data_IF_679121326880
#
_entry.id   IF_679121326880
#
_cell.length_a   1.000
_cell.length_b   1.000
_cell.length_c   1.000
_cell.angle_alpha   90.00
_cell.angle_beta   90.00
_cell.angle_gamma   90.00
#
_symmetry.space_group_name_H-M   'P 1'
#
loop_
_entity.id
_entity.type
_entity.pdbx_description
1 polymer ?
#
# COMPACT_ATOMS: atom_id res chain seq x y z
N UNK A 1 5.99 6.64 -18.49
CA UNK A 1 5.56 6.36 -17.32
C UNK A 1 6.12 5.60 -16.15
N UNK A 2 5.96 5.89 -15.04
CA UNK A 2 7.00 5.07 -13.63
C UNK A 2 7.28 3.69 -13.78
N UNK A 3 6.41 2.94 -14.48
CA UNK A 3 6.53 1.36 -14.19
C UNK A 3 5.56 1.21 -13.34
N UNK A 4 5.22 1.69 -12.64
CA UNK A 4 3.54 1.81 -11.71
C UNK A 4 2.40 1.47 -11.70
N UNK A 5 2.40 0.60 -13.43
CA UNK A 5 0.92 0.25 -14.08
C UNK A 5 0.50 -0.73 -13.63
N UNK A 6 1.18 -1.90 -13.30
CA UNK A 6 0.87 -3.11 -12.86
C UNK A 6 0.30 -2.63 -11.08
N UNK A 7 1.37 -2.24 -10.57
CA UNK A 7 1.15 -1.67 -8.97
C UNK A 7 -0.44 -1.15 -8.68
N UNK A 8 -0.49 0.11 -9.89
CA UNK A 8 -1.42 0.75 -9.51
C UNK A 8 -2.59 -0.02 -9.68
N UNK A 9 -2.81 -1.00 -10.79
CA UNK A 9 -4.06 -1.89 -11.35
C UNK A 9 -4.29 -2.69 -9.87
N UNK A 10 -3.21 -3.41 -9.23
CA UNK A 10 -3.09 -4.20 -8.14
C UNK A 10 -3.79 -3.37 -6.76
N UNK A 11 -3.54 -2.60 -6.81
CA UNK A 11 -3.74 -1.31 -5.71
C UNK A 11 -5.15 -0.35 -5.61
N UNK A 12 -5.50 -0.22 -6.54
CA UNK A 12 -6.82 1.00 -7.30
C UNK A 12 -7.82 -0.13 -7.20
N UNK A 13 -7.33 -1.02 -7.65
CA UNK A 13 -8.57 -2.63 -8.42
C UNK A 13 -9.90 -2.00 -9.22
N UNK A 14 -9.74 -0.86 -9.62
CA UNK A 14 -11.06 0.11 -10.45
C UNK A 14 -11.08 -0.42 -11.84
N UNK A 15 -9.92 -0.83 -12.63
CA UNK A 15 -9.90 -1.46 -13.64
C UNK A 15 -9.46 -3.15 -13.89
N UNK A 16 -10.45 -3.99 -13.46
CA UNK A 16 -10.94 -5.47 -12.85
C UNK A 16 -10.08 -5.98 -14.23
N UNK A 17 -10.40 -5.86 -15.32
CA UNK A 17 -9.66 -6.53 -16.87
C UNK A 17 -7.93 -6.36 -16.88
N UNK A 18 -7.38 -5.78 -15.66
CA UNK A 18 -6.09 -5.70 -15.62
C UNK A 18 -5.54 -6.18 -14.88
N UNK A 19 -6.16 -6.69 -13.71
CA UNK A 19 -5.92 -7.60 -12.35
C UNK A 19 -5.30 -8.93 -13.10
N UNK A 20 -4.92 -9.65 -14.01
CA UNK A 20 -3.94 -10.79 -14.42
C UNK A 20 -3.06 -11.12 -13.25
N UNK A 21 -2.94 -12.35 -13.55
CA UNK A 21 -1.44 -13.16 -12.88
C UNK A 21 0.21 -12.42 -13.22
N UNK A 22 0.17 -12.30 -14.33
CA UNK A 22 1.26 -11.74 -15.20
C UNK A 22 1.45 -10.21 -14.06
N UNK A 23 0.33 -9.64 -14.22
CA UNK A 23 0.47 -7.92 -13.81
C UNK A 23 0.61 -8.07 -12.52
N UNK A 24 0.42 -8.87 -11.30
CA UNK A 24 0.67 -9.22 -9.76
C UNK A 24 2.06 -9.73 -9.99
N UNK A 25 2.51 -10.25 -10.85
CA UNK A 25 4.05 -10.60 -10.73
C UNK A 25 5.01 -10.13 -11.23
N UNK A 26 4.57 -8.53 -11.91
CA UNK A 26 5.43 -8.15 -12.77
C UNK A 26 5.70 -6.69 -11.78
N UNK A 27 6.97 -6.81 -11.17
CA UNK A 27 7.23 -5.75 -10.18
C UNK A 27 8.61 -5.25 -10.89
N UNK A 28 8.34 -3.97 -12.06
CA UNK A 28 9.17 -3.23 -12.92
C UNK A 28 10.07 -2.49 -11.79
N UNK A 29 9.43 -1.88 -11.01
CA UNK A 29 10.37 -0.76 -9.94
C UNK A 29 10.15 -1.15 -8.81
N UNK A 30 11.16 -2.32 -8.01
CA UNK A 30 10.65 -2.57 -6.65
C UNK A 30 10.94 -1.67 -5.88
N UNK A 31 12.26 -1.21 -5.91
CA UNK A 31 12.16 0.58 -4.91
C UNK A 31 11.35 1.08 -4.48
N UNK A 32 10.59 1.91 -5.91
CA UNK A 32 9.63 2.97 -5.92
C UNK A 32 8.41 2.25 -5.05
N UNK A 33 8.36 1.58 -5.95
CA UNK A 33 7.22 0.38 -4.62
C UNK A 33 7.19 0.41 -3.87
N UNK A 34 8.41 0.06 -3.37
CA UNK A 34 8.49 -0.16 -1.34
C UNK A 34 8.50 1.35 -1.05
N UNK A 35 8.97 2.10 -1.73
CA UNK A 35 9.07 3.72 -0.96
C UNK A 35 7.33 4.33 -1.28
N UNK A 36 6.69 3.63 -1.58
CA UNK A 36 5.68 4.49 -2.11
C UNK A 36 4.55 3.47 -0.88
N UNK A 37 4.97 2.53 -0.67
CA UNK A 37 4.40 1.74 0.41
C UNK A 37 4.53 1.63 1.92
N UNK A 38 6.16 2.41 2.38
CA UNK A 38 6.68 2.84 2.96
C UNK A 38 6.18 4.60 3.53
N UNK A 39 5.78 4.89 2.57
CA UNK A 39 5.12 6.42 2.63
C UNK A 39 3.86 6.14 3.09
N UNK A 40 2.99 5.33 2.69
CA UNK A 40 1.77 5.00 3.38
C UNK A 40 1.60 4.60 4.56
N UNK A 41 2.61 4.13 4.87
CA UNK A 41 3.00 2.98 6.25
C UNK A 41 3.19 4.42 7.02
N UNK A 42 4.15 5.32 6.91
CA UNK A 42 4.82 6.33 7.67
C UNK A 42 3.43 7.37 7.90
N UNK A 43 2.29 7.41 6.77
CA UNK A 43 1.64 8.58 6.46
C UNK A 43 -0.04 7.72 7.97
N UNK A 44 0.01 6.27 8.20
CA UNK A 44 -0.93 5.40 9.01
C UNK A 44 -0.37 5.70 9.89
N UNK A 45 1.22 5.60 10.40
CA UNK A 45 1.52 5.48 11.70
C UNK A 45 1.87 7.24 12.48
N UNK A 46 2.45 7.94 11.45
CA UNK A 46 3.01 9.60 12.08
C UNK A 46 0.94 9.87 12.13
N UNK A 47 0.01 9.49 11.52
CA UNK A 47 -1.48 10.18 11.72
C UNK A 47 -2.01 10.04 12.67
N UNK A 48 -1.71 8.35 13.65
CA UNK A 48 -1.83 7.64 14.19
C UNK A 48 -1.37 8.81 15.61
N UNK A 49 0.10 8.94 15.64
CA UNK A 49 1.12 9.46 16.87
C UNK A 49 0.21 10.86 17.31
N UNK A 50 0.02 11.65 15.62
CA UNK A 50 -0.30 12.74 15.47
C UNK A 50 -1.99 13.27 15.73
N UNK A 51 -2.34 12.49 15.99
CA UNK A 51 -4.00 12.71 15.77
C UNK A 51 -4.51 12.38 17.51
N UNK A 52 -3.85 10.85 17.83
CA UNK A 52 -3.98 10.07 18.81
C UNK A 52 -3.29 10.17 20.21
N UNK A 53 -1.90 10.76 19.73
CA UNK A 53 -1.05 11.09 20.90
C UNK A 53 -1.00 12.30 21.35
N UNK A 54 -0.58 12.99 20.35
CA UNK A 54 0.16 14.06 20.42
C UNK A 54 -0.60 15.62 20.49
N UNK A 55 -1.42 15.09 19.76
CA UNK A 55 -2.98 16.29 19.85
C UNK A 55 -3.50 16.05 21.24
N UNK A 56 -4.18 15.07 21.71
CA UNK A 56 -4.79 15.32 23.24
C UNK A 56 -3.52 15.57 24.47
N UNK A 57 -2.22 15.34 24.27
CA UNK A 57 -0.93 15.29 24.93
C UNK A 57 -0.67 16.79 25.42
N UNK A 58 -0.73 17.67 23.65
CA UNK A 58 0.09 18.45 23.70
C UNK A 58 -1.85 19.93 24.28
N UNK A 59 -2.72 19.11 24.00
CA UNK A 59 -3.70 19.78 24.37
C UNK A 59 -3.85 19.83 25.74
N UNK A 60 -3.71 19.31 26.72
CA UNK A 60 -3.47 18.73 28.40
C UNK A 60 -2.42 20.29 28.57
N UNK A 61 -1.52 20.02 27.82
CA UNK A 61 -0.24 20.84 28.17
C UNK A 61 -0.58 22.37 28.00
N UNK A 62 -0.71 23.04 26.91
CA UNK A 62 -1.62 23.77 27.11
C UNK A 62 -2.51 24.64 27.63
N UNK A 63 -3.22 23.27 28.27
CA UNK A 63 -4.98 24.01 29.12
C UNK A 63 -4.17 24.02 30.37
N UNK A 64 -2.96 23.03 31.14
CA UNK A 64 -2.76 23.46 32.38
C UNK A 64 -1.76 24.94 32.41
N UNK A 65 -1.14 25.53 31.57
CA UNK A 65 -0.32 26.24 31.16
C UNK A 65 -1.11 27.72 30.80
N UNK A 66 -2.42 27.85 30.91
CA UNK A 66 -3.31 28.95 30.90
C UNK A 66 -3.26 29.77 32.31
N UNK A 67 -2.42 30.57 31.90
CA UNK A 67 -2.82 31.78 33.12
C UNK A 67 -3.91 32.41 32.72
N UNK A 68 -4.73 32.75 33.95
CA UNK A 68 -6.59 33.12 34.25
C UNK A 68 -5.75 34.77 33.93
N UNK A 69 -4.94 35.57 33.46
CA UNK A 69 -4.59 36.32 33.11
C UNK A 69 -4.58 36.62 31.80
N UNK A 70 -4.46 35.82 30.78
CA UNK A 70 -4.19 35.53 29.41
C UNK A 70 -5.09 34.66 29.14
N UNK A 71 -6.26 34.61 29.97
CA UNK A 71 -7.39 33.63 29.69
C UNK A 71 -8.53 34.67 28.91
N UNK A 72 -8.92 34.41 27.85
CA UNK A 72 -9.95 35.10 26.65
C UNK A 72 -11.05 34.25 26.39
N UNK A 73 -12.06 33.99 26.64
CA UNK A 73 -13.40 33.48 26.40
C UNK A 73 -12.79 32.60 24.86
N UNK A 74 -12.07 32.94 24.25
CA UNK A 74 -11.53 32.36 22.79
C UNK A 74 -10.26 31.22 22.57
N UNK A 75 -9.93 31.81 24.16
CA UNK A 75 -8.48 30.66 24.12
C UNK A 75 -8.23 29.02 24.39
N UNK A 76 -9.65 28.72 24.35
CA UNK A 76 -9.73 27.47 24.20
C UNK A 76 -10.07 26.89 22.94
N UNK A 77 -10.37 27.82 21.91
CA UNK A 77 -10.67 27.77 20.33
C UNK A 77 -9.04 27.58 19.82
N UNK A 78 -8.34 28.58 20.42
CA UNK A 78 -7.42 29.42 19.85
C UNK A 78 -6.29 27.97 20.20
N UNK A 79 -6.72 27.22 21.11
CA UNK A 79 -5.60 25.93 21.64
C UNK A 79 -5.83 24.67 20.70
N UNK A 80 -6.91 24.54 20.41
CA UNK A 80 -7.89 23.22 19.84
C UNK A 80 -7.61 23.37 18.51
N UNK A 81 -7.27 24.60 17.59
CA UNK A 81 -6.98 25.19 16.42
C UNK A 81 -5.34 24.82 16.21
N UNK A 82 -4.32 25.16 17.22
CA UNK A 82 -3.28 25.17 17.14
C UNK A 82 -2.57 23.75 16.62
N UNK A 83 -3.42 23.10 18.21
CA UNK A 83 -3.26 21.42 18.45
C UNK A 83 -3.49 20.82 17.44
N UNK A 84 -5.06 21.13 16.06
CA UNK A 84 -5.12 20.70 14.89
C UNK A 84 -3.90 21.13 14.08
N UNK A 85 -3.93 22.15 13.84
CA UNK A 85 -2.47 22.22 13.10
C UNK A 85 -1.06 21.58 13.16
N UNK A 86 -1.06 20.81 14.57
CA UNK A 86 0.31 20.23 14.77
C UNK A 86 0.03 18.70 14.11
N UNK A 87 -1.19 18.29 14.21
CA UNK A 87 -1.92 16.90 13.85
C UNK A 87 -1.90 17.13 12.52
N UNK A 88 -1.79 18.01 11.58
CA UNK A 88 -1.79 17.78 10.31
C UNK A 88 -0.34 17.91 9.69
N UNK A 89 0.74 18.46 10.57
CA UNK A 89 1.82 18.75 9.97
C UNK A 89 2.88 17.27 10.13
N UNK A 90 2.54 16.32 11.16
CA UNK A 90 2.50 14.88 11.04
C UNK A 90 2.20 13.73 9.83
N UNK A 91 1.20 14.29 9.87
CA UNK A 91 1.04 13.93 7.86
C UNK A 91 1.79 14.33 7.37
N UNK A 92 1.75 15.78 6.94
CA UNK A 92 2.90 16.09 6.20
C UNK A 92 4.48 15.36 6.10
N UNK A 93 4.54 15.19 7.31
CA UNK A 93 6.50 14.95 7.77
C UNK A 93 6.12 13.40 7.09
N UNK A 94 4.90 12.37 6.80
CA UNK A 94 5.27 11.01 6.28
C UNK A 94 5.91 11.08 5.09
N UNK A 95 5.26 12.29 4.39
CA UNK A 95 5.60 12.11 2.86
C UNK A 95 7.57 12.68 2.63
N UNK A 96 7.65 13.07 3.93
CA UNK A 96 9.64 12.79 3.56
C UNK A 96 9.89 11.39 4.45
N UNK A 97 9.99 11.13 5.57
CA UNK A 97 10.14 10.24 6.87
C UNK A 97 9.63 9.09 6.04
N UNK A 98 8.66 8.49 5.07
CA UNK A 98 8.31 7.71 4.55
C UNK A 98 9.90 7.05 3.58
N UNK A 99 9.79 8.04 2.97
CA UNK A 99 10.68 7.56 1.46
C UNK A 99 12.03 7.92 2.54
N UNK A 100 12.53 7.96 3.28
CA UNK A 100 13.78 8.55 3.69
C UNK A 100 13.85 6.18 4.79
N UNK A 101 12.82 6.53 5.55
CA UNK A 101 13.09 5.33 6.22
C UNK A 101 12.93 3.91 5.48
N UNK A 102 12.22 3.95 4.27
CA UNK A 102 12.38 2.81 3.09
C UNK A 102 13.79 3.33 2.42
N UNK A 103 14.44 3.65 2.03
CA UNK A 103 15.74 4.35 1.50
C UNK A 103 16.65 3.29 3.08
N UNK A 104 16.77 4.01 3.91
CA UNK A 104 17.53 3.84 4.65
C UNK A 104 17.18 2.29 5.16
N UNK A 105 16.16 1.58 5.37
CA UNK A 105 16.07 0.14 5.64
C UNK A 105 16.60 -0.48 4.31
N UNK A 106 16.42 -0.70 3.36
CA UNK A 106 17.07 -1.09 1.85
C UNK A 106 18.38 -1.01 1.70
N UNK A 107 18.99 0.16 2.17
CA UNK A 107 20.35 0.56 2.37
C UNK A 107 21.07 -0.37 3.73
N UNK A 108 20.02 -0.64 4.81
CA UNK A 108 20.33 -0.81 6.16
C UNK A 108 20.86 -2.43 5.94
N UNK A 109 19.85 -3.21 5.42
CA UNK A 109 19.76 -4.50 5.25
C UNK A 109 20.14 -5.18 4.08
N UNK A 110 21.08 -4.05 2.99
CA UNK A 110 21.39 -4.30 1.78
C UNK A 110 20.70 -5.25 0.80
N UNK A 111 19.46 -5.12 0.73
CA UNK A 111 18.71 -5.83 0.03
C UNK A 111 18.33 -5.68 -1.78
N UNK A 112 18.46 -6.59 -1.98
CA UNK A 112 19.11 -6.99 -3.08
C UNK A 112 17.92 -7.15 -3.95
N UNK A 113 17.73 -6.73 -5.53
CA UNK A 113 16.59 -6.53 -6.79
C UNK A 113 15.57 -7.59 -6.32
N UNK A 114 16.04 -8.80 -6.23
CA UNK A 114 15.16 -9.99 -5.91
C UNK A 114 14.32 -9.85 -5.08
N UNK A 115 15.03 -10.21 -3.77
CA UNK A 115 14.31 -9.69 -2.53
C UNK A 115 13.07 -9.30 -2.63
N UNK A 116 14.11 -7.54 -2.91
CA UNK A 116 12.89 -6.46 -2.80
C UNK A 116 11.40 -6.22 -4.07
N UNK A 117 11.64 -7.47 -4.84
CA UNK A 117 10.44 -7.78 -5.64
C UNK A 117 10.08 -8.69 -4.91
N UNK A 118 9.87 -9.63 -4.57
CA UNK A 118 9.62 -10.86 -3.70
C UNK A 118 8.59 -10.03 -2.56
N UNK A 119 9.50 -9.05 -1.78
CA UNK A 119 8.50 -8.26 -0.83
C UNK A 119 7.29 -7.56 -1.49
N UNK A 120 7.74 -6.94 -2.59
CA UNK A 120 6.60 -6.09 -3.07
C UNK A 120 5.58 -7.02 -3.81
N UNK A 121 5.88 -8.58 -3.90
CA UNK A 121 5.00 -9.34 -4.52
C UNK A 121 4.24 -9.72 -3.20
N UNK A 122 4.77 -9.71 -2.00
CA UNK A 122 3.80 -10.26 -1.02
C UNK A 122 3.32 -9.61 -0.70
N UNK A 123 3.52 -8.08 -0.54
CA UNK A 123 2.85 -6.81 -0.10
C UNK A 123 1.43 -6.96 -0.92
N UNK A 124 2.01 -7.17 -2.73
CA UNK A 124 0.29 -7.18 -3.60
C UNK A 124 -0.33 -8.70 -2.88
N UNK A 125 -0.04 -9.57 -2.61
CA UNK A 125 -0.86 -10.75 -2.16
C UNK A 125 -1.20 -10.38 -0.60
N UNK A 126 -1.48 -9.35 0.00
CA UNK A 126 -2.03 -8.98 1.41
C UNK A 126 -2.75 -8.35 1.34
N UNK A 127 -4.07 -9.28 1.39
CA UNK A 127 -5.41 -8.92 1.21
C UNK A 127 -5.69 -7.37 2.28
N UNK A 128 -5.28 -7.90 3.61
CA UNK A 128 -5.36 -6.78 4.98
C UNK A 128 -4.36 -5.73 4.72
N UNK A 129 -3.31 -5.54 4.11
CA UNK A 129 -2.78 -4.20 4.11
C UNK A 129 -3.15 -3.79 2.81
N UNK A 130 -3.84 -4.16 2.00
CA UNK A 130 -3.89 -3.80 0.73
C UNK A 130 -5.53 -2.74 0.44
N UNK A 131 -5.78 -3.25 1.70
CA UNK A 131 -7.48 -3.20 1.95
C UNK A 131 -7.54 -1.82 2.93
N UNK A 132 -5.80 -1.64 3.55
CA UNK A 132 -5.72 -1.01 4.90
C UNK A 132 -5.98 0.16 4.14
N UNK A 133 -4.61 0.62 3.30
CA UNK A 133 -4.09 1.29 2.46
C UNK A 133 -5.05 2.13 1.88
N UNK A 134 -5.92 1.15 0.88
CA UNK A 134 -7.29 1.75 0.08
C UNK A 134 -8.08 2.33 1.05
N UNK A 135 -8.47 2.30 2.02
CA UNK A 135 -9.53 2.94 2.91
C UNK A 135 -8.98 3.43 3.77
N UNK A 136 -7.82 3.69 3.90
CA UNK A 136 -6.64 5.06 4.76
C UNK A 136 -6.81 6.09 3.30
N UNK A 137 -6.44 5.86 2.52
CA UNK A 137 -6.54 6.64 1.20
C UNK A 137 -8.10 7.32 0.73
N UNK A 138 -8.79 6.97 0.88
CA UNK A 138 -10.49 6.95 0.79
C UNK A 138 -11.19 7.74 2.04
N UNK A 139 -10.97 7.31 2.89
CA UNK A 139 -11.52 8.42 4.26
C UNK A 139 -10.17 9.57 4.66
N UNK A 140 -9.20 9.34 4.27
CA UNK A 140 -8.26 10.34 3.80
C UNK A 140 -8.52 11.68 3.24
N UNK A 141 -9.14 11.29 1.93
CA UNK A 141 -9.20 12.17 0.66
C UNK A 141 -10.42 12.45 1.38
N UNK A 142 -11.27 12.07 1.66
CA UNK A 142 -12.65 12.81 1.96
C UNK A 142 -12.53 13.33 3.61
N UNK A 143 -12.12 13.31 4.42
CA UNK A 143 -11.15 13.68 5.64
C UNK A 143 -10.63 15.40 5.13
N UNK A 144 -9.78 15.03 4.10
CA UNK A 144 -8.76 16.47 3.51
C UNK A 144 -9.79 17.21 2.75
N UNK A 145 -10.68 16.70 1.89
CA UNK A 145 -12.18 17.47 1.29
C UNK A 145 -12.57 18.51 2.60
N UNK A 146 -13.00 18.00 3.34
CA UNK A 146 -13.68 18.67 4.32
C UNK A 146 -12.96 19.59 5.62
N UNK A 147 -11.96 19.18 5.90
CA UNK A 147 -10.88 19.99 6.97
C UNK A 147 -9.64 20.28 6.52
N UNK A 148 -9.31 19.38 4.93
CA UNK A 148 -7.85 19.75 4.65
C UNK A 148 -7.12 18.81 5.86
N UNK A 149 -5.90 18.59 5.62
CA UNK A 149 -4.84 18.15 6.10
C UNK A 149 -5.62 17.77 7.86
N UNK A 150 -5.58 18.51 8.40
CA UNK A 150 -6.36 17.83 9.36
C UNK A 150 -7.20 16.92 9.32
N UNK A 151 -8.35 17.35 8.71
CA UNK A 151 -9.40 16.34 8.30
C UNK A 151 -8.84 14.84 7.93
N UNK A 152 -7.76 15.18 6.66
CA UNK A 152 -6.91 13.55 6.43
C UNK A 152 -6.54 12.77 7.32
N UNK A 153 -5.87 13.52 8.57
CA UNK A 153 -5.19 12.64 10.10
C UNK A 153 -6.48 12.03 10.61
N UNK A 154 -7.53 12.91 10.80
CA UNK A 154 -8.89 12.53 11.02
C UNK A 154 -9.86 11.08 10.13
N UNK A 155 -9.53 11.20 8.82
CA UNK A 155 -10.03 10.14 7.66
C UNK A 155 -9.19 9.04 7.73
N UNK A 156 -7.78 9.63 8.09
CA UNK A 156 -6.84 7.89 8.00
C UNK A 156 -6.74 7.49 9.21
N UNK A 157 -7.07 8.12 10.74
CA UNK A 157 -7.47 7.45 11.82
C UNK A 157 -8.51 6.48 11.76
N UNK A 158 -9.59 6.77 11.35
CA UNK A 158 -11.16 6.58 11.03
C UNK A 158 -10.76 5.25 10.44
N UNK A 159 -10.15 5.34 9.08
CA UNK A 159 -9.80 4.16 8.49
C UNK A 159 -9.38 3.08 9.23
N UNK A 160 -8.65 3.39 10.04
CA UNK A 160 -7.54 1.86 11.09
C UNK A 160 -8.46 1.45 11.90
N UNK A 161 -9.31 2.17 12.68
CA UNK A 161 -10.22 1.85 13.54
C UNK A 161 -11.30 0.77 12.57
N UNK A 162 -11.87 0.95 11.32
CA UNK A 162 -12.69 1.07 10.47
C UNK A 162 -12.16 -0.69 10.05
N UNK A 163 -10.99 -0.81 9.05
CA UNK A 163 -10.16 -1.58 8.62
C UNK A 163 -9.77 -2.81 10.36
N UNK A 164 -9.25 -3.09 11.29
CA UNK A 164 -9.31 -2.96 12.80
C UNK A 164 -10.61 -3.81 12.78
N UNK A 165 -11.86 -3.23 12.94
CA UNK A 165 -13.36 -3.60 13.20
C UNK A 165 -13.65 -5.08 12.23
N UNK A 166 -13.91 -4.69 10.87
CA UNK A 166 -13.56 -5.63 9.76
C UNK A 166 -12.70 -6.73 9.75
N UNK A 167 -11.75 -6.91 9.84
CA UNK A 167 -11.07 -7.77 9.68
C UNK A 167 -11.26 -8.30 11.36
N UNK A 168 -10.80 -7.98 12.52
CA UNK A 168 -11.54 -8.90 13.59
C UNK A 168 -12.48 -9.29 14.09
N UNK A 169 -13.89 -8.63 13.64
CA UNK A 169 -15.24 -8.98 14.16
C UNK A 169 -16.00 -9.37 12.57
N UNK A 170 -16.20 -8.40 11.53
CA UNK A 170 -16.98 -8.38 10.41
C UNK A 170 -16.54 -10.06 9.40
N UNK A 171 -15.39 -9.54 9.39
CA UNK A 171 -14.99 -10.77 8.48
C UNK A 171 -14.85 -12.25 8.96
N UNK A 172 -14.63 -12.59 10.56
CA UNK A 172 -14.81 -13.43 10.71
C UNK A 172 -16.28 -14.12 11.06
N UNK A 173 -17.57 -13.17 11.50
CA UNK A 173 -18.57 -13.59 11.33
C UNK A 173 -19.51 -13.63 10.29
N UNK A 174 -18.87 -13.16 9.03
CA UNK A 174 -19.63 -13.27 7.86
C UNK A 174 -19.22 -14.50 7.21
N UNK A 175 -18.34 -14.57 7.25
CA UNK A 175 -17.98 -15.93 6.31
C UNK A 175 -17.62 -15.16 4.58
N UNK A 176 -18.02 -14.05 4.23
CA UNK A 176 -18.08 -13.20 3.13
C UNK A 176 -16.64 -14.14 2.57
N UNK A 177 -16.94 -14.70 1.43
CA UNK A 177 -16.10 -15.19 0.20
C UNK A 177 -15.63 -14.26 -0.20
N UNK A 178 -13.94 -13.88 -0.12
CA UNK A 178 -12.83 -13.19 -0.38
C UNK A 178 -13.26 -13.00 -1.73
N UNK A 179 -13.57 -11.30 -1.68
CA UNK A 179 -13.93 -10.83 -3.37
C UNK A 179 -12.97 -10.29 -4.16
N UNK A 180 -11.53 -12.02 -4.55
CA UNK A 180 -10.62 -10.85 -5.01
C UNK A 180 -10.84 -11.68 -6.06
N UNK A 181 -10.55 -11.21 -7.52
CA UNK A 181 -10.81 -11.63 -8.58
C UNK A 181 -9.32 -13.08 -9.00
N UNK A 182 -8.83 -12.81 -8.12
CA UNK A 182 -7.36 -13.78 -8.51
C UNK A 182 -7.68 -14.32 -6.65
N UNK A 183 -8.14 -15.62 -7.00
CA UNK A 183 -7.99 -17.21 -5.82
C UNK A 183 -6.20 -16.96 -5.33
N UNK A 184 -6.69 -17.29 -3.97
CA UNK A 184 -4.73 -17.64 -3.38
C UNK A 184 -4.76 -18.79 -4.21
N UNK A 185 -5.40 -20.20 -4.21
CA UNK A 185 -4.31 -21.28 -4.98
C UNK A 185 -4.44 -20.75 -6.34
N UNK A 186 -4.63 -19.80 -7.31
CA UNK A 186 -4.16 -19.38 -8.14
C UNK A 186 -3.03 -18.18 -8.35
N UNK A 187 -2.46 -18.02 -7.01
CA UNK A 187 -1.04 -17.28 -6.88
C UNK A 187 -0.29 -18.31 -6.86
N UNK A 188 0.99 -17.94 -7.55
CA UNK A 188 2.48 -18.59 -7.15
C UNK A 188 2.71 -18.15 -5.88
N UNK A 189 3.34 -19.23 -5.37
CA UNK A 189 3.95 -18.89 -3.58
C UNK A 189 5.05 -18.03 -3.40
N UNK A 190 5.95 -18.17 -4.28
CA UNK A 190 7.04 -17.15 -4.48
C UNK A 190 7.15 -16.42 -5.96
N UNK A 191 7.65 -15.52 -6.33
CA UNK A 191 8.65 -15.29 -7.70
C UNK A 191 9.06 -16.20 -8.65
N UNK A 192 10.32 -16.73 -7.72
CA UNK A 192 10.74 -17.73 -7.83
C UNK A 192 10.26 -19.44 -8.99
N UNK A 193 9.12 -19.48 -8.11
CA UNK A 193 7.78 -20.62 -9.11
C UNK A 193 7.78 -20.33 -10.03
N UNK A 194 6.85 -18.78 -10.18
CA UNK A 194 6.66 -18.21 -10.96
C UNK A 194 7.64 -18.20 -12.46
N UNK A 195 8.73 -17.49 -12.09
CA UNK A 195 9.71 -17.63 -13.30
C UNK A 195 10.26 -18.93 -13.92
N UNK A 196 10.04 -19.66 -12.66
CA UNK A 196 10.47 -21.65 -13.41
C UNK A 196 9.08 -21.74 -14.62
N UNK A 197 8.23 -21.48 -13.92
CA UNK A 197 6.86 -21.86 -14.64
C UNK A 197 6.63 -21.37 -16.18
N UNK A 198 7.16 -20.28 -15.95
CA UNK A 198 7.53 -18.68 -17.30
C UNK A 198 8.35 -20.00 -18.54
N UNK A 199 9.67 -19.97 -17.46
CA UNK A 199 10.52 -20.45 -18.37
C UNK A 199 10.40 -22.48 -19.38
N UNK A 200 9.58 -22.79 -18.14
CA UNK A 200 8.89 -24.23 -18.39
C UNK A 200 8.47 -23.91 -19.82
N UNK A 201 6.91 -23.15 -19.66
CA UNK A 201 6.11 -22.77 -20.54
C UNK A 201 7.11 -22.38 -22.02
N UNK A 202 8.15 -21.50 -22.27
CA UNK A 202 8.62 -20.99 -22.93
C UNK A 202 9.87 -22.34 -23.60
N UNK A 203 9.73 -22.97 -22.88
CA UNK A 203 10.91 -23.93 -23.44
C UNK A 203 10.05 -24.70 -24.12
N UNK A 204 8.60 -25.19 -23.80
CA UNK A 204 7.92 -25.92 -24.54
C UNK A 204 7.47 -25.38 -25.33
N UNK A 205 7.21 -24.01 -25.72
CA UNK A 205 6.31 -23.56 -26.73
C UNK A 205 7.75 -23.58 -28.11
N UNK A 206 9.35 -23.22 -27.45
CA UNK A 206 10.34 -23.03 -28.39
C UNK A 206 10.36 -24.73 -29.36
N UNK A 207 10.16 -25.27 -28.17
CA UNK A 207 10.51 -27.04 -28.72
C UNK A 207 9.50 -27.64 -29.77
N UNK A 208 7.89 -27.34 -29.30
CA UNK A 208 6.75 -27.07 -30.29
C UNK A 208 6.86 -26.21 -31.62
N UNK A 209 7.59 -25.73 -31.45
CA UNK A 209 7.86 -24.26 -32.94
C UNK A 209 9.35 -25.36 -33.33
N UNK A 210 9.93 -25.80 -32.77
CA UNK A 210 11.10 -26.67 -33.39
C UNK A 210 10.57 -27.91 -34.02
N UNK A 211 10.01 -28.71 -33.48
CA UNK A 211 9.49 -29.66 -34.05
C UNK A 211 8.12 -29.45 -35.30
N UNK A 212 7.63 -28.49 -35.52
CA UNK A 212 6.86 -27.91 -36.45
C UNK A 212 7.61 -27.87 -37.44
N UNK A 213 8.84 -27.07 -37.79
CA UNK A 213 9.79 -26.44 -38.65
C UNK A 213 10.70 -27.66 -38.98
N UNK A 214 10.64 -29.20 -38.32
CA UNK A 214 11.31 -30.07 -38.71
C UNK A 214 10.34 -30.96 -39.42
N UNK A 215 8.91 -31.36 -39.30
CA UNK A 215 8.06 -31.74 -39.83
C UNK A 215 7.80 -31.27 -41.31
N UNK A 216 8.10 -29.62 -41.62
CA UNK A 216 7.89 -29.19 -42.72
C UNK A 216 8.63 -29.37 -43.89
N UNK A 217 9.89 -29.44 -42.79
CA UNK A 217 11.14 -29.94 -43.71
C UNK A 217 11.64 -31.01 -43.90
N UNK A 218 10.63 -31.81 -43.69
CA UNK A 218 10.92 -33.75 -43.49
C UNK A 218 9.90 -33.60 -44.71
N UNK A 219 8.58 -32.97 -44.80
CA UNK A 219 7.62 -33.03 -46.05
C UNK A 219 7.79 -32.30 -47.18
N UNK A 220 9.07 -31.89 -47.73
CA UNK A 220 9.54 -30.50 -48.45
C UNK A 220 10.59 -32.00 -49.29
N UNK A 221 11.24 -32.77 -48.44
CA UNK A 221 12.10 -33.68 -49.54
C UNK A 221 11.55 -34.89 -49.80
N UNK A 222 10.23 -35.03 -49.38
CA UNK A 222 9.79 -36.68 -50.34
C UNK A 222 9.11 -35.71 -51.12
N UNK A 223 8.64 -34.90 -51.88
CA UNK A 223 8.03 -34.67 -52.76
C UNK A 223 9.26 -34.09 -54.01
#
# INVERSE_FOLDING_TARGET
>A
MFGLGPWWYNFSQFQRSELTVDNLISVPSPYIELTIFGTFKAAEFLSFVGGCIVHPVYRLFLLRNLTPEKASNNSVKIIREKCRKIQGRFLLASFIIGPLSTLASVSYYSLDRKDAKELCYQIRCNEQMMVWDRTAISLGFVGWYWKRFKGAVDGVNLASIYTAYYFTIQKRLMNTPTTDKIKPLQRPKSLEEADEAKNLTFLMQTVAENSKSLDLTASLRTS
#
